data_IF_623834069780
#
_entry.id   IF_623834069780
#
_cell.length_a   1.000
_cell.length_b   1.000
_cell.length_c   1.000
_cell.angle_alpha   90.00
_cell.angle_beta   90.00
_cell.angle_gamma   90.00
#
_symmetry.space_group_name_H-M   'P 1'
#
loop_
_entity.id
_entity.type
_entity.pdbx_description
1 polymer ?
#
# COMPACT_ATOMS: atom_id res chain seq x y z
N UNK A 1 8.42 -25.41 -3.56
CA UNK A 1 9.44 -24.70 -3.82
C UNK A 1 10.16 -24.86 -2.87
N UNK A 2 12.05 -24.48 -3.16
CA UNK A 2 13.49 -24.57 -2.02
C UNK A 2 12.91 -23.99 -1.07
N UNK A 3 13.24 -24.43 0.07
CA UNK A 3 13.32 -23.06 1.28
C UNK A 3 14.53 -22.55 1.74
N UNK A 4 14.86 -21.66 1.81
CA UNK A 4 16.64 -21.09 2.07
C UNK A 4 15.91 -20.91 3.80
N UNK A 5 17.33 -21.21 4.84
CA UNK A 5 17.56 -21.10 6.28
C UNK A 5 18.19 -19.33 6.02
N UNK A 6 17.95 -18.52 7.01
CA UNK A 6 19.10 -17.24 6.93
C UNK A 6 18.58 -17.11 8.46
N UNK A 7 19.55 -16.79 8.98
CA UNK A 7 19.66 -15.93 10.31
C UNK A 7 20.05 -14.30 10.11
N UNK A 8 19.55 -13.82 10.34
CA UNK A 8 19.23 -12.33 10.85
C UNK A 8 19.51 -11.84 12.00
N UNK A 9 19.85 -10.63 12.38
CA UNK A 9 20.02 -9.94 13.24
C UNK A 9 18.87 -8.75 13.36
N UNK A 10 18.33 -9.26 14.75
CA UNK A 10 17.13 -8.38 14.78
C UNK A 10 16.95 -8.05 16.64
N UNK A 11 16.45 -6.79 17.06
CA UNK A 11 16.55 -5.87 18.07
C UNK A 11 15.71 -7.17 18.90
N UNK A 12 15.97 -7.25 20.15
CA UNK A 12 15.18 -8.14 21.50
C UNK A 12 13.58 -7.85 21.54
N UNK A 13 13.50 -6.70 21.52
CA UNK A 13 11.91 -6.22 22.22
C UNK A 13 11.08 -6.92 20.80
N UNK A 14 11.80 -6.91 19.23
CA UNK A 14 10.98 -7.05 18.27
C UNK A 14 10.85 -8.47 18.04
N UNK A 15 11.64 -9.06 18.59
CA UNK A 15 11.75 -10.74 18.49
C UNK A 15 10.81 -10.74 19.32
N UNK A 16 11.03 -10.49 20.61
CA UNK A 16 9.48 -11.05 21.38
C UNK A 16 8.13 -10.60 21.07
N UNK A 17 7.95 -9.68 20.47
CA UNK A 17 6.36 -8.97 19.89
C UNK A 17 6.36 -10.11 18.26
N UNK A 18 7.32 -10.21 17.58
CA UNK A 18 6.93 -11.41 16.81
C UNK A 18 6.78 -12.78 17.30
N UNK A 19 7.19 -13.41 18.19
CA UNK A 19 7.01 -14.10 18.57
C UNK A 19 5.40 -14.28 19.54
N UNK A 20 4.92 -13.21 20.11
CA UNK A 20 3.45 -13.15 20.68
C UNK A 20 3.26 -13.35 19.96
N UNK A 21 3.31 -12.12 18.49
CA UNK A 21 2.27 -12.27 17.94
C UNK A 21 1.84 -14.13 16.95
N UNK A 22 2.99 -14.47 16.81
CA UNK A 22 2.94 -16.14 15.93
C UNK A 22 2.61 -16.47 17.32
N UNK A 23 2.43 -16.96 17.96
CA UNK A 23 1.80 -17.86 18.82
C UNK A 23 0.14 -17.08 18.88
N UNK A 24 -0.39 -16.06 19.18
CA UNK A 24 -1.67 -15.45 19.06
C UNK A 24 -2.35 -15.66 17.79
N UNK A 25 -1.52 -15.42 16.61
CA UNK A 25 -2.38 -16.13 15.35
C UNK A 25 -1.95 -17.73 15.35
N UNK A 26 -1.57 -18.09 16.12
CA UNK A 26 -1.33 -20.14 15.95
C UNK A 26 -0.71 -20.27 14.83
N UNK A 27 0.75 -19.70 14.35
CA UNK A 27 1.50 -19.48 13.30
C UNK A 27 2.69 -19.89 13.83
N UNK A 28 4.21 -20.12 13.13
CA UNK A 28 5.25 -20.28 13.17
C UNK A 28 6.27 -19.57 12.88
N UNK A 29 6.82 -19.28 13.75
CA UNK A 29 7.88 -17.79 13.49
C UNK A 29 8.43 -17.57 12.54
N UNK A 30 8.66 -18.54 12.00
CA UNK A 30 9.27 -18.35 10.16
C UNK A 30 8.04 -17.66 9.32
N UNK A 31 6.82 -18.62 9.83
CA UNK A 31 5.60 -18.16 8.34
C UNK A 31 5.19 -16.63 9.13
N UNK A 32 5.25 -16.11 10.52
CA UNK A 32 4.49 -14.60 10.79
C UNK A 32 6.36 -13.86 9.61
N UNK A 33 7.48 -14.27 9.73
CA UNK A 33 8.29 -13.25 9.44
C UNK A 33 8.05 -13.28 7.77
N UNK A 34 8.07 -14.90 6.88
CA UNK A 34 7.63 -14.44 5.84
C UNK A 34 5.96 -13.75 5.23
N UNK A 35 5.17 -14.03 5.73
CA UNK A 35 3.80 -13.28 6.09
C UNK A 35 4.34 -11.38 5.53
N UNK A 36 5.62 -10.89 6.56
CA UNK A 36 5.50 -10.18 7.13
C UNK A 36 6.43 -9.21 5.64
N UNK A 37 7.36 -10.47 5.30
CA UNK A 37 8.23 -9.68 4.34
C UNK A 37 7.91 -9.47 3.06
N UNK A 38 6.68 -10.80 2.82
CA UNK A 38 5.74 -10.74 1.44
C UNK A 38 5.02 -9.56 1.19
N UNK A 39 4.59 -9.00 2.40
CA UNK A 39 3.12 -7.94 2.90
C UNK A 39 4.50 -6.51 2.50
N UNK A 40 5.78 -6.51 3.08
CA UNK A 40 6.35 -5.08 3.12
C UNK A 40 6.88 -5.11 1.42
N UNK A 41 7.31 -6.22 0.27
CA UNK A 41 7.84 -5.98 -0.58
C UNK A 41 6.87 -5.86 -1.45
N UNK A 42 5.33 -6.47 -1.34
CA UNK A 42 4.49 -5.63 -1.93
C UNK A 42 3.61 -4.27 -1.86
N UNK A 43 4.11 -3.73 -1.09
CA UNK A 43 3.35 -2.85 -0.64
C UNK A 43 4.61 -1.60 -0.86
N UNK A 44 5.50 -2.27 -0.65
CA UNK A 44 6.75 -1.39 -1.68
C UNK A 44 6.79 -0.94 -3.07
N UNK A 45 6.61 -1.89 -3.79
CA UNK A 45 6.11 -2.30 -5.08
C UNK A 45 4.58 -1.54 -5.63
N UNK A 46 4.15 -1.41 -4.92
CA UNK A 46 3.05 -0.58 -5.06
C UNK A 46 3.10 0.69 -5.15
N UNK A 47 3.92 1.19 -4.09
CA UNK A 47 4.52 2.77 -4.05
C UNK A 47 4.98 3.22 -5.18
N UNK A 48 6.23 1.91 -5.72
CA UNK A 48 7.11 2.53 -6.84
C UNK A 48 5.84 2.28 -8.25
N UNK A 49 4.91 1.71 -8.63
CA UNK A 49 3.94 1.44 -9.35
C UNK A 49 3.23 3.30 -9.55
N UNK A 50 3.18 3.15 -7.95
CA UNK A 50 2.21 4.26 -8.09
C UNK A 50 3.05 5.87 -8.64
N UNK A 51 4.62 5.85 -7.97
CA UNK A 51 5.49 6.82 -8.79
C UNK A 51 5.44 6.81 -9.91
N UNK A 52 5.38 6.02 -10.70
CA UNK A 52 5.82 5.12 -12.44
C UNK A 52 4.15 6.29 -12.69
N UNK A 53 3.20 5.71 -12.17
CA UNK A 53 2.42 6.17 -12.94
C UNK A 53 1.81 7.99 -12.68
N UNK A 54 2.66 8.60 -11.63
CA UNK A 54 2.57 10.15 -11.64
C UNK A 54 3.65 10.56 -12.16
N UNK A 55 4.87 10.10 -12.76
CA UNK A 55 5.51 10.39 -13.43
C UNK A 55 5.29 10.58 -14.92
N UNK A 56 4.62 9.28 -15.04
CA UNK A 56 3.81 9.56 -17.07
C UNK A 56 2.98 10.59 -16.49
N UNK A 57 2.16 10.90 -16.16
CA UNK A 57 1.02 12.01 -16.07
C UNK A 57 1.93 13.36 -15.80
N UNK A 58 3.01 13.41 -15.41
CA UNK A 58 3.34 14.38 -15.21
C UNK A 58 3.69 15.66 -16.45
N UNK A 59 4.16 15.08 -17.25
CA UNK A 59 4.52 15.69 -18.90
C UNK A 59 2.96 15.97 -19.75
N UNK A 60 2.07 15.65 -18.78
CA UNK A 60 0.88 15.70 -19.20
C UNK A 60 0.23 17.34 -18.69
N UNK A 61 0.67 18.42 -19.45
CA UNK A 61 0.59 20.03 -18.86
C UNK A 61 -0.25 20.23 -18.54
N UNK A 62 -0.68 20.98 -17.15
CA UNK A 62 -2.10 21.61 -16.51
C UNK A 62 -3.08 22.02 -17.46
N UNK A 63 -2.67 22.66 -18.90
CA UNK A 63 -3.15 22.99 -19.28
C UNK A 63 -4.63 22.58 -19.65
N UNK A 64 -4.79 20.89 -20.07
CA UNK A 64 -6.10 20.61 -20.43
C UNK A 64 -6.86 20.20 -19.88
N UNK A 65 -6.39 19.51 -18.09
CA UNK A 65 -7.11 19.10 -17.22
C UNK A 65 -7.96 19.47 -16.17
N UNK A 66 -7.48 21.25 -16.02
CA UNK A 66 -8.28 22.14 -15.25
C UNK A 66 -10.04 22.00 -15.84
N UNK A 67 -9.90 22.45 -17.37
CA UNK A 67 -11.23 22.68 -17.59
C UNK A 67 -12.32 21.32 -17.19
N UNK A 68 -11.69 20.36 -17.49
CA UNK A 68 -12.83 19.07 -17.45
C UNK A 68 -13.32 18.59 -15.81
N UNK A 69 -12.53 19.17 -14.69
CA UNK A 69 -12.67 18.69 -13.89
C UNK A 69 -14.11 20.24 -13.18
N UNK A 70 -13.81 21.09 -13.25
CA UNK A 70 -14.89 22.28 -13.44
C UNK A 70 -16.25 21.23 -13.62
N UNK A 71 -16.38 21.30 -14.89
CA UNK A 71 -17.86 20.74 -15.13
C UNK A 71 -17.99 19.11 -14.64
N UNK A 72 -17.23 18.75 -14.13
CA UNK A 72 -17.52 17.31 -12.98
C UNK A 72 -18.05 18.08 -11.72
N UNK A 73 -17.56 18.86 -11.05
CA UNK A 73 -17.97 19.59 -9.80
C UNK A 73 -19.11 20.27 -9.77
N UNK A 74 -19.76 20.90 -10.86
CA UNK A 74 -20.73 21.89 -11.84
C UNK A 74 -21.71 21.08 -11.56
N UNK A 75 -22.08 19.39 -12.18
CA UNK A 75 -23.14 18.52 -11.53
C UNK A 75 -23.73 18.12 -10.62
N UNK A 76 -22.20 17.73 -9.58
CA UNK A 76 -22.58 16.93 -8.42
C UNK A 76 -23.22 17.95 -7.71
N UNK A 77 -22.85 19.27 -7.45
CA UNK A 77 -23.90 20.03 -7.00
C UNK A 77 -25.77 20.38 -6.96
N UNK A 78 -26.08 19.82 -8.71
CA UNK A 78 -27.55 19.50 -9.02
C UNK A 78 -28.15 18.63 -8.27
N UNK A 79 -27.66 17.44 -7.77
CA UNK A 79 -27.88 16.09 -7.36
C UNK A 79 -28.59 16.33 -5.78
N UNK A 80 -27.59 16.88 -4.95
CA UNK A 80 -27.85 17.19 -3.83
C UNK A 80 -28.93 18.00 -3.50
N UNK A 81 -29.83 18.86 -4.61
CA UNK A 81 -30.58 19.59 -3.96
C UNK A 81 -32.22 19.45 -4.38
N UNK A 82 -31.88 18.05 -5.11
CA UNK A 82 -33.02 17.55 -5.61
C UNK A 82 -33.69 16.28 -4.45
N UNK A 83 -32.86 16.55 -3.15
CA UNK A 83 -32.97 15.66 -1.88
C UNK A 83 -33.52 15.70 -0.95
N UNK A 84 -34.27 16.93 -1.13
CA UNK A 84 -35.53 17.95 0.19
C UNK A 84 -36.50 18.36 -0.19
#
# INVERSE_FOLDING_TARGET
MATVKTAISLQEYLFEQAEALAAEMKISRSRLIAIALEEFIRRHQNRLLLEKINAAYEDVSDTEVSTSISSISGHHRSIIEDEC
#
